data_IF_456806430324
#
_entry.id   IF_456806430324
#
_cell.length_a   1.000
_cell.length_b   1.000
_cell.length_c   1.000
_cell.angle_alpha   90.00
_cell.angle_beta   90.00
_cell.angle_gamma   90.00
#
_symmetry.space_group_name_H-M   'P 1'
#
loop_
_entity.id
_entity.type
_entity.pdbx_description
1 polymer ?
#
# COMPACT_ATOMS: atom_id res chain seq x y z
N UNK A 1 64.14 2.37 -46.48
CA UNK A 1 64.36 1.48 -45.58
C UNK A 1 63.09 1.64 -44.63
N UNK A 2 61.82 0.50 -44.34
CA UNK A 2 61.17 0.35 -43.53
C UNK A 2 61.15 -0.55 -43.09
N UNK A 3 61.46 -0.23 -41.33
CA UNK A 3 60.79 -1.07 -40.54
C UNK A 3 60.15 -0.62 -39.83
N UNK A 4 58.85 -2.49 -40.19
CA UNK A 4 57.78 -2.46 -39.59
C UNK A 4 58.33 -3.17 -38.35
N UNK A 5 58.00 -2.71 -37.27
CA UNK A 5 57.63 -3.65 -35.58
C UNK A 5 56.19 -3.85 -35.69
N UNK A 6 56.57 -5.54 -36.43
CA UNK A 6 55.90 -6.59 -36.39
C UNK A 6 56.06 -6.83 -34.64
N UNK A 7 54.90 -6.40 -34.03
CA UNK A 7 54.27 -6.58 -32.21
C UNK A 7 53.77 -8.22 -32.53
N UNK A 8 54.88 -9.18 -31.87
CA UNK A 8 54.52 -10.38 -31.74
C UNK A 8 53.15 -10.88 -31.28
N UNK A 9 52.40 -11.92 -31.80
CA UNK A 9 50.66 -12.05 -32.17
C UNK A 9 50.72 -12.96 -30.73
N UNK A 10 52.10 -13.42 -29.90
CA UNK A 10 51.82 -14.06 -28.92
C UNK A 10 51.25 -13.21 -27.75
N UNK A 11 51.53 -11.92 -27.35
CA UNK A 11 51.17 -11.29 -26.63
C UNK A 11 49.59 -10.89 -26.54
N UNK A 12 48.39 -10.98 -27.50
CA UNK A 12 47.19 -11.14 -27.48
C UNK A 12 47.01 -12.23 -27.14
N UNK A 13 47.49 -13.18 -27.00
CA UNK A 13 46.92 -14.76 -26.69
C UNK A 13 46.84 -14.70 -24.93
N UNK A 14 47.81 -13.93 -24.14
CA UNK A 14 47.95 -13.67 -22.82
C UNK A 14 47.12 -12.95 -22.02
N UNK A 15 46.59 -11.94 -22.91
CA UNK A 15 45.51 -10.59 -22.42
C UNK A 15 44.46 -11.19 -22.58
N UNK A 16 44.09 -12.08 -23.81
CA UNK A 16 42.98 -12.16 -23.50
C UNK A 16 42.75 -13.40 -22.73
N UNK A 17 43.43 -14.11 -22.33
CA UNK A 17 43.53 -15.14 -21.13
C UNK A 17 43.01 -14.66 -19.85
N UNK A 18 44.13 -13.74 -19.30
CA UNK A 18 43.82 -13.34 -18.54
C UNK A 18 42.65 -12.09 -18.34
N UNK A 19 42.02 -11.68 -19.51
CA UNK A 19 40.71 -11.10 -19.42
C UNK A 19 39.31 -11.72 -19.12
N UNK A 20 39.88 -13.28 -19.42
CA UNK A 20 38.88 -14.40 -19.80
C UNK A 20 39.05 -14.73 -17.81
N UNK A 21 39.82 -14.98 -17.06
CA UNK A 21 40.05 -15.01 -15.99
C UNK A 21 39.74 -14.12 -15.14
N UNK A 22 40.01 -12.56 -15.55
CA UNK A 22 39.15 -11.52 -14.59
C UNK A 22 37.69 -11.57 -14.36
N UNK A 23 37.26 -11.63 -15.51
CA UNK A 23 36.04 -11.87 -16.48
C UNK A 23 35.04 -13.32 -15.42
N UNK A 24 36.19 -14.72 -15.40
CA UNK A 24 35.74 -15.38 -14.97
C UNK A 24 35.66 -15.32 -13.19
N UNK A 25 36.63 -14.75 -12.71
CA UNK A 25 36.61 -14.19 -11.04
C UNK A 25 36.09 -13.24 -10.99
N UNK A 26 35.24 -12.56 -12.02
CA UNK A 26 34.19 -11.61 -11.05
C UNK A 26 32.42 -12.03 -11.94
N UNK A 27 32.56 -13.38 -11.88
CA UNK A 27 31.34 -14.31 -11.48
C UNK A 27 31.41 -14.26 -10.08
N UNK A 28 31.20 -13.54 -9.31
CA UNK A 28 30.44 -13.72 -7.61
C UNK A 28 29.64 -14.93 -8.41
N UNK A 29 29.56 -15.77 -7.24
CA UNK A 29 27.97 -16.49 -7.46
C UNK A 29 27.01 -15.45 -7.42
N UNK A 30 26.66 -14.97 -8.66
CA UNK A 30 24.95 -14.53 -8.63
C UNK A 30 23.74 -14.93 -7.46
N UNK A 31 24.45 -14.59 -6.33
CA UNK A 31 23.08 -14.64 -5.23
C UNK A 31 22.19 -15.00 -6.26
N UNK A 32 21.90 -16.02 -6.27
CA UNK A 32 20.29 -16.39 -6.49
C UNK A 32 19.40 -15.56 -5.66
N UNK A 33 18.97 -14.68 -6.31
CA UNK A 33 18.14 -13.59 -5.54
C UNK A 33 17.14 -14.38 -5.89
N UNK A 34 16.91 -15.34 -5.11
CA UNK A 34 15.18 -15.99 -5.41
C UNK A 34 14.27 -15.08 -5.50
N UNK A 35 13.73 -14.58 -6.92
CA UNK A 35 12.53 -14.20 -7.32
C UNK A 35 11.78 -14.28 -5.69
N UNK A 36 10.95 -13.27 -5.13
CA UNK A 36 10.06 -13.32 -4.07
C UNK A 36 8.80 -14.39 -4.68
N UNK A 37 8.49 -15.42 -3.40
CA UNK A 37 7.44 -16.30 -3.81
C UNK A 37 6.36 -15.04 -3.65
N UNK A 38 5.20 -15.56 -4.67
CA UNK A 38 3.94 -14.47 -5.12
C UNK A 38 3.30 -14.62 -3.34
N UNK A 39 3.18 -15.59 -2.60
CA UNK A 39 2.92 -15.25 -1.38
C UNK A 39 3.50 -14.19 -0.54
N UNK A 40 4.96 -14.06 -0.54
CA UNK A 40 6.03 -13.35 -0.10
C UNK A 40 5.76 -11.88 -0.25
N UNK A 41 5.85 -11.54 -1.75
CA UNK A 41 5.27 -10.13 -1.89
C UNK A 41 3.68 -9.79 -1.84
N UNK A 42 2.86 -10.68 -1.94
CA UNK A 42 1.44 -10.19 -1.18
C UNK A 42 1.54 -9.86 0.34
N UNK A 43 1.90 -10.94 1.12
CA UNK A 43 2.27 -10.88 2.62
C UNK A 43 2.74 -9.63 2.84
N UNK A 44 4.02 -9.10 2.28
CA UNK A 44 4.56 -7.85 2.19
C UNK A 44 3.89 -6.46 2.09
N UNK A 45 2.76 -6.66 1.01
CA UNK A 45 2.11 -5.43 0.75
C UNK A 45 1.18 -5.49 1.63
N UNK A 46 0.32 -6.44 2.25
CA UNK A 46 -0.64 -6.37 3.03
C UNK A 46 -0.03 -6.27 4.67
N UNK A 47 1.07 -6.44 4.69
CA UNK A 47 2.01 -5.98 6.18
C UNK A 47 2.22 -4.51 6.01
N UNK A 48 2.31 -3.58 5.12
CA UNK A 48 2.90 -2.39 5.03
C UNK A 48 1.33 -1.51 4.85
N UNK A 49 0.12 -1.77 4.02
CA UNK A 49 -1.01 -1.00 4.29
C UNK A 49 -1.56 -1.21 5.80
N UNK A 50 -1.27 -2.83 6.73
CA UNK A 50 -1.74 -3.17 7.99
C UNK A 50 -0.95 -1.77 8.78
N UNK A 51 -0.01 -1.74 8.68
CA UNK A 51 0.94 -0.90 9.46
C UNK A 51 0.76 1.03 9.38
N UNK A 52 0.14 0.63 7.81
CA UNK A 52 -0.45 2.33 7.82
C UNK A 52 -2.09 2.51 8.46
N UNK A 53 -2.34 1.03 8.87
CA UNK A 53 -4.00 0.99 9.36
C UNK A 53 -5.35 1.36 8.51
N UNK A 54 -4.43 1.03 7.06
CA UNK A 54 -5.31 0.10 6.17
C UNK A 54 -5.52 -0.97 5.80
N UNK A 55 -6.85 -1.21 5.65
CA UNK A 55 -7.15 -2.81 4.87
C UNK A 55 -7.42 -2.71 3.46
N UNK A 56 -6.90 -3.97 3.17
CA UNK A 56 -6.93 -3.80 1.56
C UNK A 56 -7.61 -4.75 0.80
N UNK A 57 -8.22 -4.38 -0.06
CA UNK A 57 -9.09 -4.94 -0.32
C UNK A 57 -9.14 -6.23 -1.54
N UNK A 58 -9.72 -7.62 -1.73
CA UNK A 58 -9.48 -8.27 -2.77
C UNK A 58 -9.14 -7.87 -3.91
N UNK A 59 -9.93 -6.94 -3.93
CA UNK A 59 -10.04 -6.62 -5.75
C UNK A 59 -9.09 -5.76 -5.99
N UNK A 60 -8.36 -5.79 -5.09
CA UNK A 60 -6.85 -4.91 -5.69
C UNK A 60 -5.99 -5.76 -6.21
N UNK A 61 -5.91 -6.86 -5.62
CA UNK A 61 -5.10 -8.18 -6.51
C UNK A 61 -5.52 -8.76 -7.41
N UNK A 62 -6.51 -9.01 -7.61
CA UNK A 62 -7.54 -8.84 -9.16
C UNK A 62 -7.39 -8.70 -10.30
N UNK A 63 -7.08 -7.14 -9.97
CA UNK A 63 -7.13 -5.79 -10.95
C UNK A 63 -5.53 -5.92 -11.51
N UNK A 64 -5.45 -5.17 -12.36
CA UNK A 64 -3.72 -4.30 -12.66
C UNK A 64 -3.01 -3.63 -11.55
N UNK A 65 -2.04 -3.66 -11.02
CA UNK A 65 -0.81 -4.77 -11.88
C UNK A 65 -0.88 -6.07 -11.47
N UNK A 66 -1.44 -6.51 -10.77
CA UNK A 66 -1.83 -8.11 -9.88
C UNK A 66 -2.15 -8.98 -11.38
N UNK A 67 -3.40 -8.93 -10.99
CA UNK A 67 -3.77 -9.58 -12.20
C UNK A 67 -4.26 -10.95 -11.50
N UNK A 68 -4.04 -11.51 -10.40
CA UNK A 68 -4.06 -12.93 -9.95
C UNK A 68 -5.31 -13.45 -10.14
N UNK A 69 -5.35 -14.48 -10.50
CA UNK A 69 -6.76 -15.38 -10.01
C UNK A 69 -7.34 -15.52 -9.53
N UNK A 70 -8.52 -15.57 -9.43
CA UNK A 70 -9.39 -15.82 -8.09
C UNK A 70 -8.99 -16.92 -7.49
N UNK A 71 -8.72 -18.01 -7.59
CA UNK A 71 -8.72 -19.43 -7.13
C UNK A 71 -7.20 -19.32 -6.71
N UNK A 72 -6.10 -19.05 -7.43
CA UNK A 72 -5.08 -18.57 -6.83
C UNK A 72 -5.15 -17.76 -5.67
N UNK A 73 -5.05 -16.70 -5.63
CA UNK A 73 -5.76 -15.81 -4.58
C UNK A 73 -5.72 -16.57 -3.20
N UNK A 74 -6.71 -16.99 -3.48
CA UNK A 74 -7.84 -18.08 -2.32
C UNK A 74 -6.90 -18.61 -1.75
N UNK A 75 -5.52 -19.58 -2.36
CA UNK A 75 -4.59 -20.25 -2.11
C UNK A 75 -3.37 -19.27 -1.22
N UNK A 76 -2.96 -18.70 -1.95
CA UNK A 76 -2.58 -17.43 -1.48
C UNK A 76 -2.83 -16.92 0.01
N UNK A 77 -3.35 -16.53 0.14
CA UNK A 77 -3.98 -15.91 1.20
C UNK A 77 -4.98 -17.00 2.48
N UNK A 78 -4.74 -18.29 1.92
CA UNK A 78 -4.97 -19.75 3.44
C UNK A 78 -3.38 -19.76 3.25
N UNK A 79 -2.68 -19.71 2.94
CA UNK A 79 -1.03 -19.78 2.93
C UNK A 79 -0.30 -18.95 4.08
N UNK A 80 -0.90 -17.51 3.71
CA UNK A 80 -0.51 -16.68 4.78
C UNK A 80 -0.92 -16.83 6.12
N UNK A 81 -2.25 -17.10 6.06
CA UNK A 81 -3.11 -16.53 7.05
C UNK A 81 -2.49 -18.68 8.12
N UNK A 82 -2.26 -19.14 7.62
CA UNK A 82 -1.60 -20.56 8.15
C UNK A 82 0.31 -20.16 8.57
N UNK A 83 0.63 -19.24 8.05
CA UNK A 83 2.14 -19.07 8.53
C UNK A 83 1.72 -17.57 9.83
N UNK A 84 0.85 -17.92 10.05
CA UNK A 84 0.36 -17.05 11.47
C UNK A 84 0.53 -15.34 11.11
N UNK A 85 0.35 -15.28 9.85
CA UNK A 85 0.01 -13.27 9.02
C UNK A 85 -1.00 -13.10 9.56
N UNK A 86 -1.18 -12.01 10.57
CA UNK A 86 -2.43 -11.22 11.20
C UNK A 86 -2.76 -10.75 9.97
N UNK A 87 -2.10 -10.15 9.31
CA UNK A 87 -2.70 -9.01 8.09
C UNK A 87 -3.49 -9.61 6.83
N UNK A 88 -3.36 -10.97 6.62
CA UNK A 88 -4.14 -11.57 5.80
C UNK A 88 -5.89 -11.85 6.35
N UNK A 89 -5.95 -11.93 7.93
CA UNK A 89 -7.20 -11.48 8.24
C UNK A 89 -7.80 -10.69 8.13
N UNK A 90 -7.38 -9.52 8.18
CA UNK A 90 -7.76 -8.21 7.62
C UNK A 90 -8.32 -8.28 5.99
N UNK A 91 -7.73 -8.78 5.44
CA UNK A 91 -8.58 -8.91 3.91
C UNK A 91 -9.71 -9.16 3.96
N UNK A 92 -10.06 -10.26 4.51
CA UNK A 92 -11.74 -10.93 4.09
C UNK A 92 -12.50 -10.36 4.98
N UNK A 93 -12.02 -9.55 6.12
CA UNK A 93 -13.52 -8.16 6.62
C UNK A 93 -13.38 -7.74 5.56
N UNK A 94 -13.04 -7.54 5.14
CA UNK A 94 -12.77 -6.08 4.01
C UNK A 94 -13.79 -6.34 3.22
N UNK A 95 -14.09 -7.82 2.54
CA UNK A 95 -14.49 -8.24 1.33
C UNK A 95 -16.49 -8.25 2.02
N UNK A 96 -16.40 -8.28 3.11
CA UNK A 96 -17.90 -8.80 3.38
C UNK A 96 -18.31 -7.02 4.61
N UNK A 97 -17.67 -6.46 4.52
CA UNK A 97 -17.63 -4.98 5.41
C UNK A 97 -17.38 -4.17 5.16
N UNK A 98 -17.45 -2.88 3.81
CA UNK A 98 -17.36 -1.76 3.93
C UNK A 98 -17.31 -0.93 5.11
N UNK A 99 -18.09 -0.85 5.90
CA UNK A 99 -18.26 0.30 7.00
C UNK A 99 -17.40 0.12 8.47
N UNK A 100 -17.00 -1.41 8.18
CA UNK A 100 -15.85 -1.79 8.95
C UNK A 100 -14.19 -1.51 8.72
N UNK A 101 -13.96 -1.32 7.18
CA UNK A 101 -12.97 -0.71 6.97
C UNK A 101 -12.50 0.55 6.90
N UNK A 102 -13.84 1.36 6.81
CA UNK A 102 -14.07 2.88 6.62
C UNK A 102 -13.31 2.98 8.24
N UNK A 103 -14.33 2.39 9.02
CA UNK A 103 -14.29 2.64 10.62
C UNK A 103 -12.74 2.55 11.52
N UNK A 104 -12.15 1.44 10.87
CA UNK A 104 -11.18 1.42 10.79
C UNK A 104 -10.05 2.18 10.50
N UNK A 105 -9.86 2.44 9.32
CA UNK A 105 -9.37 3.95 8.80
C UNK A 105 -9.37 4.95 9.57
N UNK A 106 -10.80 5.36 9.86
CA UNK A 106 -11.21 6.35 10.59
C UNK A 106 -10.31 6.35 12.11
N UNK A 107 -10.70 5.77 12.48
CA UNK A 107 -10.34 5.55 13.86
C UNK A 107 -8.52 5.51 13.98
N UNK A 108 -8.04 4.63 13.00
CA UNK A 108 -6.44 4.74 13.01
C UNK A 108 -5.77 6.60 12.90
N UNK A 109 -6.40 6.65 11.85
CA UNK A 109 -5.95 8.20 11.63
C UNK A 109 -6.23 9.45 12.54
N UNK A 110 -6.84 9.20 13.54
CA UNK A 110 -7.94 10.22 14.64
C UNK A 110 -6.64 9.60 15.24
N UNK A 111 -6.68 8.34 15.23
CA UNK A 111 -5.27 8.08 17.10
C UNK A 111 -4.16 8.33 17.11
N UNK A 112 -3.22 7.99 15.93
CA UNK A 112 -2.46 7.91 15.43
C UNK A 112 -1.81 9.00 15.25
N UNK A 113 -2.17 10.38 14.29
CA UNK A 113 -2.04 11.31 13.32
C UNK A 113 -3.16 12.48 14.05
N UNK A 114 -3.79 12.45 15.17
CA UNK A 114 -4.61 13.53 15.41
C UNK A 114 -5.65 13.96 14.40
N UNK A 115 -5.93 13.73 13.25
CA UNK A 115 -6.55 14.56 12.17
C UNK A 115 -7.71 13.69 11.74
N UNK A 116 -9.02 14.16 11.02
CA UNK A 116 -9.88 13.54 10.87
C UNK A 116 -9.17 12.93 9.01
N UNK A 117 -10.17 11.73 8.69
CA UNK A 117 -9.97 10.78 7.52
C UNK A 117 -10.46 11.86 6.67
N UNK A 118 -9.88 12.27 5.18
CA UNK A 118 -10.48 12.57 3.87
C UNK A 118 -11.33 11.68 3.55
N UNK A 119 -12.77 11.79 3.36
CA UNK A 119 -13.00 10.47 2.41
C UNK A 119 -12.56 10.21 0.88
N UNK A 120 -12.07 11.67 0.36
CA UNK A 120 -11.87 11.25 -1.38
C UNK A 120 -10.51 9.98 -0.88
N UNK A 121 -9.89 10.04 0.27
CA UNK A 121 -8.78 8.92 -0.06
C UNK A 121 -9.04 7.47 -0.09
N UNK A 122 -10.31 7.59 0.34
CA UNK A 122 -11.35 5.79 0.24
C UNK A 122 -11.59 5.57 -1.18
N UNK A 123 -11.70 6.27 -2.12
CA UNK A 123 -11.64 6.19 -3.41
C UNK A 123 -9.83 5.66 -4.26
N UNK A 124 -9.17 5.50 -3.63
CA UNK A 124 -7.48 5.72 -4.08
C UNK A 124 -7.35 4.38 -3.25
N UNK A 125 -5.94 4.25 -3.38
CA UNK A 125 -4.81 2.71 -3.23
C UNK A 125 -5.36 3.12 -1.92
N UNK A 126 -5.12 1.92 -0.79
CA UNK A 126 -5.27 0.70 -1.28
C UNK A 126 -7.23 0.06 -0.98
N UNK A 127 -8.43 1.39 -1.24
CA UNK A 127 -9.60 0.98 -1.19
C UNK A 127 -10.26 0.73 -2.38
N UNK A 128 -9.55 1.96 -3.40
CA UNK A 128 -10.45 1.64 -4.71
C UNK A 128 -12.43 1.91 -5.01
N UNK A 129 -12.60 2.06 -3.76
CA UNK A 129 -14.06 2.27 -3.24
C UNK A 129 -15.07 3.32 -4.23
N UNK A 130 -16.28 2.71 -4.62
CA UNK A 130 -16.79 3.37 -5.78
C UNK A 130 -17.40 4.29 -4.72
N UNK A 131 -17.64 5.46 -5.35
CA UNK A 131 -18.65 6.67 -4.86
C UNK A 131 -19.95 6.69 -4.14
N UNK A 132 -20.78 5.55 -4.71
CA UNK A 132 -21.92 5.21 -4.13
C UNK A 132 -22.12 3.92 -3.17
N UNK A 133 -20.65 3.54 -3.11
CA UNK A 133 -20.57 2.31 -2.05
C UNK A 133 -20.01 2.75 -1.15
N UNK A 134 -19.29 3.99 -0.95
CA UNK A 134 -18.94 4.81 0.17
C UNK A 134 -20.41 5.90 0.43
N UNK A 135 -21.23 6.07 -0.29
CA UNK A 135 -22.08 6.95 0.47
C UNK A 135 -23.34 5.90 1.21
N UNK A 136 -23.25 4.84 0.34
CA UNK A 136 -24.30 3.31 0.92
C UNK A 136 -23.33 3.20 2.29
N UNK A 137 -22.29 3.16 2.74
CA UNK A 137 -21.38 2.47 3.70
C UNK A 137 -21.68 3.90 5.21
N UNK A 138 -21.59 5.24 4.75
CA UNK A 138 -21.24 6.14 5.62
C UNK A 138 -23.05 6.51 5.98
N UNK A 139 -24.29 5.94 5.55
CA UNK A 139 -25.53 5.77 6.23
C UNK A 139 -25.75 4.85 6.15
N UNK A 140 -24.95 3.16 6.35
CA UNK A 140 -25.35 2.53 6.89
C UNK A 140 -24.93 2.40 8.45
N UNK A 141 -23.63 3.13 8.58
CA UNK A 141 -22.91 3.23 9.70
C UNK A 141 -23.59 4.51 10.88
N UNK A 142 -24.36 5.47 10.06
CA UNK A 142 -25.61 6.19 11.07
C UNK A 142 -26.21 5.50 11.96
N UNK A 143 -26.65 4.51 11.59
CA UNK A 143 -27.80 3.83 12.09
C UNK A 143 -27.39 3.07 13.11
N UNK A 144 -25.81 2.52 12.75
CA UNK A 144 -25.02 0.83 13.15
C UNK A 144 -24.39 1.60 14.75
N UNK A 145 -24.91 1.17 16.07
CA UNK A 145 -24.21 1.34 17.14
C UNK A 145 -22.77 1.03 17.53
N UNK A 146 -22.20 -0.04 16.91
CA UNK A 146 -20.95 -0.27 16.77
C UNK A 146 -20.00 1.03 16.04
N UNK A 147 -21.29 1.30 15.10
CA UNK A 147 -20.16 2.99 14.69
C UNK A 147 -20.47 4.39 14.78
N UNK A 148 -21.25 4.13 16.35
CA UNK A 148 -21.47 5.23 16.32
C UNK A 148 -21.35 6.59 17.38
N UNK A 149 -19.50 6.25 17.10
CA UNK A 149 -18.36 7.07 17.47
C UNK A 149 -17.60 7.97 16.18
N UNK A 150 -18.07 7.35 15.12
CA UNK A 150 -17.53 8.12 13.32
C UNK A 150 -19.10 9.00 13.57
N UNK A 151 -18.25 10.13 12.88
CA UNK A 151 -19.12 11.41 12.82
C UNK A 151 -18.65 12.07 11.20
N UNK A 152 -19.15 12.78 10.54
CA UNK A 152 -18.82 13.27 9.48
C UNK A 152 -18.39 14.99 10.20
N UNK A 153 -17.84 15.69 9.27
CA UNK A 153 -17.82 16.88 8.61
C UNK A 153 -17.34 17.35 7.70
N UNK A 154 -17.81 18.64 7.46
CA UNK A 154 -17.49 19.37 6.13
C UNK A 154 -16.73 20.50 5.99
N UNK A 155 -15.63 20.62 5.21
CA UNK A 155 -15.06 21.79 5.60
C UNK A 155 -15.87 23.09 5.08
N UNK A 156 -15.83 24.62 5.06
CA UNK A 156 -16.50 25.15 3.73
C UNK A 156 -16.26 25.28 2.57
N UNK A 157 -15.41 24.48 2.01
CA UNK A 157 -14.85 24.11 0.74
C UNK A 157 -15.83 23.17 0.25
N UNK A 158 -16.22 22.48 1.09
CA UNK A 158 -17.64 21.19 0.45
C UNK A 158 -16.69 20.09 0.59
N UNK A 159 -15.92 19.79 1.19
CA UNK A 159 -14.77 18.57 1.23
C UNK A 159 -15.68 17.58 2.68
N UNK A 160 -15.70 16.64 2.38
CA UNK A 160 -16.22 16.09 3.22
C UNK A 160 -14.35 14.87 4.34
N UNK A 161 -15.24 14.69 5.51
CA UNK A 161 -14.19 14.25 6.06
C UNK A 161 -14.89 13.23 7.13
N UNK A 162 -14.26 11.88 7.85
CA UNK A 162 -14.72 11.46 8.92
C UNK A 162 -13.72 11.58 10.00
N UNK A 163 -14.52 11.72 11.21
CA UNK A 163 -13.65 11.24 11.96
C UNK A 163 -14.47 10.90 13.54
N UNK A 164 -13.75 10.12 14.46
CA UNK A 164 -14.08 9.71 15.56
C UNK A 164 -13.93 10.07 17.04
N UNK A 165 -15.18 10.18 17.46
CA UNK A 165 -15.56 10.59 18.93
C UNK A 165 -14.44 10.70 19.85
N UNK A 166 -13.94 8.81 19.70
CA UNK A 166 -13.22 8.65 20.79
C UNK A 166 -11.88 9.13 20.78
N UNK A 167 -11.54 9.78 19.74
CA UNK A 167 -10.01 10.34 19.51
C UNK A 167 -10.14 12.00 19.29
N UNK A 168 -11.34 12.77 19.03
CA UNK A 168 -11.06 13.95 18.83
C UNK A 168 -12.81 14.36 19.03
N UNK A 169 -12.69 16.01 19.32
CA UNK A 169 -14.39 16.70 19.14
C UNK A 169 -14.48 17.20 18.13
N UNK A 170 -15.49 17.77 17.28
CA UNK A 170 -16.25 17.83 16.35
C UNK A 170 -15.13 18.95 16.45
N UNK A 171 -15.08 20.23 17.17
CA UNK A 171 -14.56 21.47 16.64
C UNK A 171 -13.20 21.61 16.10
N UNK A 172 -12.75 20.46 16.87
CA UNK A 172 -11.27 19.98 16.50
C UNK A 172 -11.65 19.66 14.98
N UNK A 173 -11.98 18.58 14.84
CA UNK A 173 -12.27 18.27 13.15
C UNK A 173 -12.60 19.35 12.59
N UNK A 174 -13.43 19.82 12.91
CA UNK A 174 -13.51 20.80 11.64
C UNK A 174 -12.71 21.97 11.86
N UNK A 175 -11.69 22.38 12.96
CA UNK A 175 -10.71 23.16 12.51
C UNK A 175 -9.92 23.14 11.70
N UNK A 176 -9.22 21.48 11.98
CA UNK A 176 -8.70 21.02 11.13
C UNK A 176 -8.65 20.66 9.65
N UNK A 177 -9.74 20.71 9.51
CA UNK A 177 -10.49 20.70 7.65
C UNK A 177 -10.33 21.91 7.04
N UNK A 178 -10.84 22.96 7.79
CA UNK A 178 -10.61 24.24 7.45
C UNK A 178 -9.12 24.71 7.40
N UNK A 179 -7.95 23.97 8.55
CA UNK A 179 -6.38 24.15 7.92
C UNK A 179 -6.28 23.34 6.99
N UNK A 180 -6.61 22.53 6.26
CA UNK A 180 -6.16 21.22 5.44
C UNK A 180 -6.80 22.00 3.87
N UNK A 181 -7.78 22.86 4.11
CA UNK A 181 -8.45 22.81 2.71
C UNK A 181 -8.45 23.94 2.18
N UNK A 182 -8.33 24.93 3.36
CA UNK A 182 -8.38 27.12 3.47
C UNK A 182 -7.54 27.64 3.75
N UNK A 183 -6.98 27.49 5.58
CA UNK A 183 -6.26 28.25 5.57
C UNK A 183 -4.44 27.93 5.72
N UNK A 184 -4.06 26.63 4.93
CA UNK A 184 -2.82 26.63 4.73
C UNK A 184 -2.66 27.24 3.58
N UNK A 185 -3.38 27.42 2.80
CA UNK A 185 -3.17 28.17 1.24
C UNK A 185 -3.52 29.42 1.20
N UNK A 186 -3.64 30.19 2.07
CA UNK A 186 -3.96 31.55 2.48
C UNK A 186 -2.56 32.40 3.27
N UNK A 187 -2.05 31.18 4.44
CA UNK A 187 -1.11 32.04 4.66
C UNK A 187 0.09 31.00 4.19
N UNK A 188 1.05 31.23 3.34
CA UNK A 188 2.31 30.12 2.97
C UNK A 188 3.16 30.24 3.63
#
# INVERSE_FOLDING_TARGET
MNHQDELPLAKVSEVDEAKRQWLQGMRHPVDTVTEPEPAEILAEFIRQHSAAGQLVARTVFLSPPYSVAEEELSVLLESIKQNGDYAAMSLQVVEQDICRAIAHAVRFECQTYPRPYKVAMLMQAPYYFQEAQIEAAIAAMDVAPEYADIRQVESSTAVLYLFSERFMTYGKAYGLCEWFEVEQFQNP
#
